data_IF_081647315760
#
_entry.id   IF_081647315760
#
_cell.length_a   1.000
_cell.length_b   1.000
_cell.length_c   1.000
_cell.angle_alpha   90.00
_cell.angle_beta   90.00
_cell.angle_gamma   90.00
#
_symmetry.space_group_name_H-M   'P 1'
#
loop_
_entity.id
_entity.type
_entity.pdbx_description
1 polymer ?
#
# COMPACT_ATOMS: atom_id res chain seq x y z
N UNK A 1 23.47 -5.94 -19.14
CA UNK A 1 23.91 -5.66 -17.55
C UNK A 1 23.13 -4.75 -17.76
N UNK A 2 22.66 -3.36 -18.72
CA UNK A 2 22.10 -1.77 -18.55
C UNK A 2 20.66 -2.03 -18.78
N UNK A 3 20.19 -3.30 -19.54
CA UNK A 3 18.60 -3.58 -19.80
C UNK A 3 18.10 -3.72 -18.57
N UNK A 4 18.27 -4.66 -17.60
CA UNK A 4 18.15 -4.80 -16.42
C UNK A 4 17.96 -3.52 -15.39
N UNK A 5 18.76 -2.69 -15.45
CA UNK A 5 19.43 -1.02 -14.72
C UNK A 5 18.07 -0.09 -15.34
N UNK A 6 17.53 -0.58 -16.67
CA UNK A 6 16.79 0.23 -16.94
C UNK A 6 15.05 -0.25 -17.02
N UNK A 7 15.26 -0.98 -16.85
CA UNK A 7 14.13 -1.72 -16.97
C UNK A 7 13.05 -1.01 -15.38
N UNK A 8 12.36 -0.36 -15.57
CA UNK A 8 10.86 0.11 -14.56
C UNK A 8 9.67 -0.22 -14.62
N UNK A 9 8.99 -0.60 -13.29
CA UNK A 9 7.98 -0.91 -12.85
C UNK A 9 6.70 -0.13 -13.97
N UNK A 10 5.81 -0.26 -14.80
CA UNK A 10 4.98 0.51 -14.95
C UNK A 10 3.43 0.44 -14.81
N UNK A 11 2.95 -0.85 -15.49
CA UNK A 11 2.03 -1.43 -15.36
C UNK A 11 1.50 -2.46 -14.48
N UNK A 12 2.22 -3.09 -13.58
CA UNK A 12 2.06 -3.34 -12.24
C UNK A 12 3.20 -4.18 -12.50
N UNK A 13 3.46 -5.33 -10.83
CA UNK A 13 4.51 -6.15 -10.61
C UNK A 13 4.05 -7.44 -11.69
N UNK A 14 3.18 -7.86 -12.13
CA UNK A 14 3.08 -9.51 -13.35
C UNK A 14 3.70 -8.87 -14.44
N UNK A 15 3.52 -7.62 -14.61
CA UNK A 15 3.93 -7.03 -16.04
C UNK A 15 5.75 -6.94 -16.12
N UNK A 16 5.84 -6.10 -15.27
CA UNK A 16 7.35 -6.30 -14.54
C UNK A 16 7.63 -7.25 -14.81
N UNK A 17 7.64 -8.19 -13.74
CA UNK A 17 8.32 -9.78 -13.74
C UNK A 17 8.23 -10.74 -14.38
N UNK A 18 7.06 -10.48 -16.16
CA UNK A 18 7.39 -11.18 -17.32
C UNK A 18 8.66 -10.68 -18.18
N UNK A 19 8.96 -8.95 -18.26
CA UNK A 19 10.00 -8.58 -18.96
C UNK A 19 11.40 -8.80 -18.42
N UNK A 20 11.21 -8.87 -16.89
CA UNK A 20 12.04 -9.16 -16.27
C UNK A 20 12.56 -10.29 -16.45
N UNK A 21 12.25 -11.53 -16.59
CA UNK A 21 12.40 -12.95 -16.57
C UNK A 21 12.64 -13.21 -17.90
N UNK A 22 11.89 -12.50 -19.10
CA UNK A 22 13.13 -12.42 -20.59
C UNK A 22 14.31 -12.12 -20.69
N UNK A 23 14.50 -10.85 -20.20
CA UNK A 23 15.74 -9.93 -20.17
C UNK A 23 17.16 -11.30 -19.21
N UNK A 24 16.33 -11.89 -17.94
CA UNK A 24 17.27 -12.64 -17.16
C UNK A 24 17.63 -13.99 -17.86
N UNK A 25 16.29 -14.44 -18.84
CA UNK A 25 16.72 -15.83 -19.87
C UNK A 25 17.81 -15.69 -20.37
N UNK A 26 17.92 -14.44 -20.90
CA UNK A 26 19.59 -14.11 -21.72
C UNK A 26 20.55 -13.65 -21.04
N UNK A 27 20.57 -13.49 -19.79
CA UNK A 27 21.98 -12.76 -18.54
C UNK A 27 22.21 -14.32 -17.72
N UNK A 28 23.30 -14.93 -17.73
CA UNK A 28 23.70 -15.57 -16.50
C UNK A 28 24.42 -14.90 -15.52
N UNK A 29 23.34 -14.36 -14.60
CA UNK A 29 23.96 -13.60 -13.04
C UNK A 29 23.45 -13.96 -11.65
N UNK A 30 24.33 -13.67 -10.90
CA UNK A 30 23.76 -14.20 -9.20
C UNK A 30 22.39 -13.82 -9.07
N UNK A 31 21.94 -15.01 -8.15
CA UNK A 31 20.07 -14.27 -7.53
C UNK A 31 20.63 -12.81 -6.55
N UNK A 32 21.73 -12.65 -5.88
CA UNK A 32 22.14 -11.39 -4.93
C UNK A 32 21.92 -10.01 -6.00
N UNK A 33 22.32 -10.39 -7.14
CA UNK A 33 22.59 -8.88 -8.44
C UNK A 33 20.76 -9.47 -8.74
N UNK A 34 20.43 -9.86 -9.22
CA UNK A 34 19.09 -10.29 -9.65
C UNK A 34 18.23 -9.41 -8.66
N UNK A 35 18.24 -10.11 -7.32
CA UNK A 35 17.34 -9.42 -6.72
C UNK A 35 17.48 -8.20 -6.40
N UNK A 36 18.70 -7.28 -6.30
CA UNK A 36 19.11 -6.18 -6.14
C UNK A 36 18.82 -5.13 -7.73
N UNK A 37 19.00 -5.96 -8.85
CA UNK A 37 18.15 -5.18 -9.87
C UNK A 37 16.53 -5.15 -10.03
N UNK A 38 15.97 -6.26 -9.81
CA UNK A 38 15.15 -6.28 -9.50
C UNK A 38 14.10 -5.45 -8.45
N UNK A 39 14.80 -5.21 -7.07
CA UNK A 39 14.05 -4.09 -6.29
C UNK A 39 14.28 -2.90 -7.37
N UNK A 40 15.46 -2.39 -7.30
CA UNK A 40 15.51 -1.31 -7.96
C UNK A 40 15.12 -0.98 -8.74
N UNK A 41 14.08 -1.69 -10.05
CA UNK A 41 13.27 -1.40 -11.18
C UNK A 41 11.95 -1.12 -10.65
N UNK A 42 11.46 -1.31 -9.43
CA UNK A 42 9.81 -1.39 -8.77
C UNK A 42 9.48 0.12 -8.69
N UNK A 43 8.49 0.18 -8.29
CA UNK A 43 7.88 1.78 -8.13
C UNK A 43 8.04 1.86 -6.62
N UNK A 44 8.25 2.97 -6.13
CA UNK A 44 8.75 3.51 -5.20
C UNK A 44 8.32 2.92 -3.43
N UNK A 45 6.67 2.95 -3.59
CA UNK A 45 5.78 2.58 -2.38
C UNK A 45 5.66 0.79 -2.87
N UNK A 46 6.18 0.29 -3.88
CA UNK A 46 5.55 -1.48 -3.87
C UNK A 46 7.15 -1.87 -3.77
N UNK A 47 8.32 -1.58 -3.36
CA UNK A 47 9.67 -0.84 -3.57
C UNK A 47 9.36 -1.54 -1.73
N UNK A 48 8.86 -0.47 -1.35
CA UNK A 48 9.31 0.14 0.21
C UNK A 48 8.43 -0.89 1.14
N UNK A 49 7.70 -2.11 0.73
CA UNK A 49 6.46 -2.62 1.24
C UNK A 49 7.10 -4.32 1.36
N UNK A 50 7.71 -4.45 -0.04
CA UNK A 50 8.41 -5.92 -0.22
C UNK A 50 9.69 -5.78 0.25
N UNK A 51 10.69 -4.53 0.74
CA UNK A 51 11.90 -4.63 1.64
C UNK A 51 11.97 -5.00 2.81
N UNK A 52 10.62 -5.02 3.45
CA UNK A 52 10.69 -4.85 4.73
C UNK A 52 10.08 -6.51 4.84
N UNK A 53 9.72 -7.34 4.16
CA UNK A 53 9.65 -9.01 4.11
C UNK A 53 11.28 -9.36 4.02
N UNK A 54 12.28 -8.62 3.57
CA UNK A 54 13.75 -9.13 3.35
C UNK A 54 13.54 -10.43 2.39
N UNK A 55 13.05 -10.38 1.28
CA UNK A 55 13.06 -11.45 0.15
C UNK A 55 14.76 -11.79 -0.34
N UNK A 56 14.81 -13.64 -0.20
CA UNK A 56 16.03 -13.73 -0.90
C UNK A 56 15.93 -14.22 -2.23
N UNK A 57 15.10 -14.55 -2.57
CA UNK A 57 14.43 -14.49 -4.51
C UNK A 57 13.84 -13.61 -5.62
N UNK A 58 13.99 -13.33 -6.37
CA UNK A 58 13.38 -12.48 -7.26
C UNK A 58 11.62 -13.00 -7.47
N UNK A 59 11.61 -14.56 -6.89
CA UNK A 59 9.67 -15.02 -7.10
C UNK A 59 9.19 -14.50 -5.86
N UNK A 60 10.17 -14.41 -4.70
CA UNK A 60 9.56 -13.80 -3.43
C UNK A 60 8.91 -12.52 -3.46
N UNK A 61 9.83 -11.80 -4.63
CA UNK A 61 9.36 -10.24 -4.80
C UNK A 61 8.41 -10.39 -5.60
N UNK A 62 7.73 -10.93 -6.46
CA UNK A 62 6.82 -10.86 -7.17
C UNK A 62 5.77 -11.52 -6.06
N UNK A 63 5.43 -12.16 -5.61
CA UNK A 63 4.80 -12.79 -4.72
C UNK A 63 4.43 -11.90 -3.47
N UNK A 64 5.05 -11.10 -3.10
CA UNK A 64 4.73 -9.90 -2.14
C UNK A 64 4.32 -8.93 -3.03
N UNK A 65 4.73 -8.51 -3.73
CA UNK A 65 4.12 -7.41 -4.94
C UNK A 65 2.83 -7.39 -5.24
N UNK A 66 2.08 -8.96 -5.46
CA UNK A 66 0.88 -9.32 -5.66
C UNK A 66 0.51 -8.87 -4.56
N UNK A 67 0.65 -9.48 -3.36
CA UNK A 67 -0.13 -9.33 -2.08
C UNK A 67 -0.37 -7.58 -2.22
N UNK A 68 0.77 -7.03 -2.32
CA UNK A 68 0.56 -5.32 -2.17
C UNK A 68 -0.50 -4.48 -3.14
N UNK A 69 -0.46 -5.24 -4.32
CA UNK A 69 -1.27 -4.49 -5.38
C UNK A 69 -2.35 -5.12 -5.20
N UNK A 70 -3.01 -6.27 -4.47
CA UNK A 70 -4.31 -6.80 -4.29
C UNK A 70 -4.97 -6.31 -2.78
N UNK A 71 -3.85 -5.40 -1.91
CA UNK A 71 -4.42 -4.99 -0.50
C UNK A 71 -4.34 -3.19 -1.12
N UNK A 72 -3.81 -3.31 -2.14
CA UNK A 72 -3.68 -1.60 -2.58
C UNK A 72 -4.36 -1.78 -4.13
N UNK A 73 -5.53 -1.54 -4.80
CA UNK A 73 -5.95 -1.60 -5.43
C UNK A 73 -6.16 -0.12 -5.72
N UNK A 74 -5.39 0.30 -7.20
CA UNK A 74 -5.39 1.61 -8.12
C UNK A 74 -6.19 1.87 -8.06
N UNK A 75 -6.56 2.97 -7.17
CA UNK A 75 -7.73 4.10 -6.97
C UNK A 75 -8.12 4.91 -8.61
N UNK A 76 -9.03 4.65 -9.48
CA UNK A 76 -9.64 5.41 -10.76
C UNK A 76 -8.98 6.79 -10.49
N UNK A 77 -7.93 7.23 -11.24
CA UNK A 77 -7.53 8.42 -10.37
C UNK A 77 -8.70 9.47 -11.22
N UNK A 78 -9.54 9.33 -10.79
CA UNK A 78 -10.66 10.93 -11.07
C UNK A 78 -9.98 12.34 -10.59
N UNK A 79 -9.39 13.00 -11.62
CA UNK A 79 -8.94 13.73 -11.04
C UNK A 79 -9.92 15.16 -10.64
N UNK A 80 -9.83 15.20 -9.06
CA UNK A 80 -10.75 15.51 -7.92
C UNK A 80 -9.81 16.29 -6.87
N UNK A 81 -8.57 17.20 -6.84
CA UNK A 81 -8.27 18.10 -6.18
C UNK A 81 -9.08 18.98 -5.82
N UNK A 82 -9.51 18.36 -4.45
CA UNK A 82 -10.06 19.16 -3.83
C UNK A 82 -9.17 19.20 -2.37
N UNK A 83 -8.11 20.47 -1.85
CA UNK A 83 -7.46 20.21 -0.86
C UNK A 83 -8.52 20.13 0.37
N UNK A 84 -8.60 19.01 1.08
CA UNK A 84 -8.83 18.40 2.63
C UNK A 84 -7.84 18.77 3.45
N UNK A 85 -7.24 19.59 3.84
CA UNK A 85 -6.46 19.73 5.43
C UNK A 85 -6.88 18.45 6.39
N UNK A 86 -6.04 17.73 6.34
CA UNK A 86 -6.36 16.75 7.58
C UNK A 86 -5.91 17.64 8.86
N UNK A 87 -7.43 17.42 9.71
CA UNK A 87 -7.38 17.96 10.90
C UNK A 87 -6.99 16.98 11.80
N UNK A 88 -6.10 17.05 12.45
CA UNK A 88 -6.00 16.01 13.38
C UNK A 88 -6.51 16.51 15.04
N UNK A 89 -8.00 15.17 14.65
CA UNK A 89 -8.37 15.58 15.86
C UNK A 89 -7.90 15.44 17.34
N UNK A 90 -7.06 15.69 18.27
CA UNK A 90 -6.67 15.47 19.36
C UNK A 90 -7.83 15.04 20.12
N UNK A 91 -7.96 13.64 20.63
CA UNK A 91 -8.96 13.13 21.48
C UNK A 91 -9.04 13.44 23.10
N UNK A 92 -9.01 14.37 23.35
CA UNK A 92 -8.93 15.16 24.86
C UNK A 92 -10.13 16.04 25.44
N UNK A 93 -11.17 15.20 25.57
CA UNK A 93 -12.31 15.58 26.93
C UNK A 93 -12.83 14.91 27.16
N UNK A 94 -12.74 14.78 28.67
CA UNK A 94 -13.37 14.54 30.13
C UNK A 94 -14.70 14.32 29.65
N UNK A 95 -15.16 12.96 30.62
CA UNK A 95 -16.47 12.89 31.04
C UNK A 95 -16.96 13.67 31.58
N UNK A 96 -18.30 13.93 31.49
CA UNK A 96 -19.03 14.63 32.19
C UNK A 96 -20.66 13.75 32.05
N UNK A 97 -21.37 13.66 33.44
CA UNK A 97 -22.29 13.30 33.52
C UNK A 97 -23.84 13.74 33.03
N UNK A 98 -23.88 12.89 32.18
CA UNK A 98 -25.62 12.90 32.11
C UNK A 98 -26.89 12.84 32.97
N UNK A 99 -27.22 13.49 33.37
CA UNK A 99 -28.53 13.70 34.42
C UNK A 99 -29.87 14.05 33.28
N UNK A 100 -30.51 13.24 32.90
CA UNK A 100 -31.79 13.40 32.62
C UNK A 100 -32.69 14.10 33.79
N UNK A 101 -32.99 14.75 33.68
CA UNK A 101 -34.43 15.75 34.02
C UNK A 101 -35.56 15.41 33.30
N UNK A 102 -36.15 14.58 33.79
CA UNK A 102 -37.84 14.28 33.53
C UNK A 102 -39.07 15.03 34.71
N UNK A 103 -39.77 15.74 34.29
CA UNK A 103 -40.25 16.54 34.80
C UNK A 103 -42.06 16.25 34.34
N UNK A 104 -42.71 15.39 35.18
CA UNK A 104 -43.80 15.55 35.84
C UNK A 104 -45.23 15.03 34.54
N UNK A 105 -46.01 14.10 35.25
CA UNK A 105 -47.47 13.66 35.05
C UNK A 105 -48.36 13.46 36.14
N UNK A 106 -49.17 14.35 36.05
CA UNK A 106 -49.85 14.57 37.54
C UNK A 106 -50.66 13.03 37.53
N UNK A 107 -51.13 12.35 38.47
CA UNK A 107 -52.22 11.16 38.77
C UNK A 107 -53.85 12.65 39.36
N UNK A 108 -54.84 12.24 38.76
CA UNK A 108 -56.02 13.00 38.85
C UNK A 108 -56.99 11.68 39.97
N UNK A 109 -57.42 12.11 40.69
CA UNK A 109 -58.48 11.65 41.78
C UNK A 109 -59.49 11.31 41.27
N UNK A 110 -60.21 10.15 41.70
CA UNK A 110 -61.85 9.81 41.35
C UNK A 110 -61.33 8.61 42.31
#
# INVERSE_FOLDING_TARGET
MAELKELKETDGIEDYHKKFELIRARLRMSEEYLLSAYLAGLRLDTRMHIRMFQPQTTRQCLVLGRLYEMAHPKKATNNAWSGQKQSFVNNNQKGLLSQKKDEGVKPKET
#
